data_IF_461459755735
#
_entry.id   IF_461459755735
#
_cell.length_a   1.000
_cell.length_b   1.000
_cell.length_c   1.000
_cell.angle_alpha   90.00
_cell.angle_beta   90.00
_cell.angle_gamma   90.00
#
_symmetry.space_group_name_H-M   'P 1'
#
loop_
_entity.id
_entity.type
_entity.pdbx_description
1 polymer ?
#
# COMPACT_ATOMS: atom_id res chain seq x y z
N UNK A 1 31.79 -12.58 -32.40
CA UNK A 1 32.69 -13.62 -32.45
C UNK A 1 32.53 -14.41 -31.26
N UNK A 2 31.96 -15.56 -31.06
CA UNK A 2 32.45 -16.60 -30.37
C UNK A 2 32.08 -16.38 -28.67
N UNK A 3 30.53 -17.17 -28.38
CA UNK A 3 30.74 -18.20 -27.38
C UNK A 3 31.35 -17.73 -26.01
N UNK A 4 30.32 -17.74 -25.19
CA UNK A 4 30.81 -18.16 -23.87
C UNK A 4 28.82 -18.27 -22.92
N UNK A 5 28.16 -18.94 -23.43
CA UNK A 5 27.44 -19.99 -23.32
C UNK A 5 27.87 -21.42 -22.47
N UNK A 6 27.60 -21.66 -21.48
CA UNK A 6 27.97 -22.87 -20.48
C UNK A 6 28.58 -23.20 -19.64
N UNK A 7 28.39 -22.73 -18.47
CA UNK A 7 28.90 -23.68 -17.27
C UNK A 7 28.43 -22.77 -15.90
N UNK A 8 27.26 -23.14 -15.43
CA UNK A 8 27.27 -23.69 -13.74
C UNK A 8 26.18 -24.32 -13.58
N UNK A 9 26.25 -25.80 -13.97
CA UNK A 9 25.08 -26.97 -13.55
C UNK A 9 24.94 -26.81 -11.93
N UNK A 10 23.74 -27.22 -11.96
CA UNK A 10 23.35 -28.31 -10.77
C UNK A 10 24.30 -28.90 -9.45
N UNK A 11 23.27 -28.58 -8.48
CA UNK A 11 23.33 -29.44 -7.11
C UNK A 11 23.62 -28.83 -5.65
N UNK A 12 22.12 -28.62 -5.40
CA UNK A 12 22.11 -29.02 -3.80
C UNK A 12 20.63 -28.97 -3.84
N UNK A 13 20.13 -30.14 -4.30
CA UNK A 13 18.77 -30.83 -3.32
C UNK A 13 19.43 -31.80 -2.56
N UNK A 14 18.89 -32.06 -1.51
CA UNK A 14 18.85 -33.17 -0.12
C UNK A 14 18.69 -32.58 0.46
N UNK A 15 17.29 -33.35 1.74
CA UNK A 15 16.89 -33.67 2.89
C UNK A 15 16.19 -32.59 3.87
N UNK A 16 15.03 -32.19 3.77
CA UNK A 16 14.22 -33.00 4.74
C UNK A 16 12.71 -33.53 4.76
N UNK A 17 12.80 -34.81 5.46
CA UNK A 17 12.02 -35.77 5.22
C UNK A 17 10.77 -35.48 5.24
N UNK A 18 9.70 -36.54 4.49
CA UNK A 18 8.60 -37.24 4.84
C UNK A 18 8.33 -37.73 6.09
N UNK A 19 6.91 -37.23 6.39
CA UNK A 19 6.09 -38.02 7.19
C UNK A 19 4.53 -37.39 7.21
N UNK A 20 4.03 -38.49 6.56
CA UNK A 20 2.23 -38.46 6.32
C UNK A 20 1.84 -39.76 6.84
N UNK A 21 1.29 -39.73 8.07
CA UNK A 21 0.71 -40.85 7.81
C UNK A 21 -0.77 -41.32 7.42
N UNK A 22 -1.01 -42.11 6.18
CA UNK A 22 -2.53 -42.16 5.78
C UNK A 22 -3.03 -42.76 7.15
N UNK A 23 -4.47 -42.42 6.72
CA UNK A 23 -5.62 -42.88 7.00
C UNK A 23 -6.41 -43.87 6.31
N UNK A 24 -6.81 -44.55 6.31
CA UNK A 24 -7.41 -45.97 5.77
C UNK A 24 -8.87 -45.45 5.89
N UNK A 25 -9.95 -45.05 5.08
CA UNK A 25 -11.18 -45.41 4.93
C UNK A 25 -11.81 -46.41 5.35
N UNK A 26 -12.67 -46.36 6.48
CA UNK A 26 -13.37 -47.93 6.59
C UNK A 26 -14.68 -47.16 6.13
N UNK A 27 -15.77 -48.12 5.41
CA UNK A 27 -16.90 -48.38 5.17
C UNK A 27 -17.73 -48.70 6.35
N UNK A 28 -18.69 -47.92 6.95
CA UNK A 28 -19.85 -47.98 7.52
C UNK A 28 -20.37 -47.34 8.39
N UNK A 29 -21.65 -46.58 8.03
CA UNK A 29 -21.95 -46.01 9.43
C UNK A 29 -23.92 -45.53 8.89
N UNK A 30 -24.76 -45.90 9.75
CA UNK A 30 -26.58 -45.73 9.64
C UNK A 30 -26.72 -44.72 9.23
N UNK A 31 -27.63 -44.33 8.39
CA UNK A 31 -28.59 -43.04 7.92
C UNK A 31 -29.39 -42.89 9.61
N UNK A 32 -28.97 -41.76 9.94
CA UNK A 32 -29.78 -40.43 11.05
C UNK A 32 -30.79 -39.48 10.70
N UNK A 33 -31.70 -39.46 11.07
CA UNK A 33 -32.74 -38.81 10.57
C UNK A 33 -33.25 -36.76 10.61
N UNK A 34 -33.95 -36.59 9.42
CA UNK A 34 -34.22 -35.12 9.61
C UNK A 34 -34.30 -34.26 10.86
N UNK A 35 -33.50 -33.34 11.58
CA UNK A 35 -33.40 -32.32 12.26
C UNK A 35 -34.29 -30.93 11.37
N UNK A 36 -35.86 -30.66 11.68
CA UNK A 36 -36.36 -29.40 11.21
C UNK A 36 -34.71 -27.96 11.82
N UNK A 37 -35.27 -26.64 11.30
CA UNK A 37 -34.29 -26.14 11.91
C UNK A 37 -35.56 -25.35 12.64
N UNK A 38 -35.21 -24.91 14.02
CA UNK A 38 -35.68 -24.20 15.15
C UNK A 38 -35.69 -22.54 14.70
N UNK A 39 -36.43 -21.85 14.43
CA UNK A 39 -36.73 -20.03 14.16
C UNK A 39 -35.90 -19.58 16.10
N UNK A 40 -35.27 -18.74 15.88
CA UNK A 40 -34.71 -17.98 16.94
C UNK A 40 -34.72 -16.90 16.54
N UNK A 41 -36.07 -15.85 16.81
CA UNK A 41 -36.18 -14.61 16.47
C UNK A 41 -34.92 -13.37 17.05
N UNK A 42 -34.73 -12.33 16.43
CA UNK A 42 -33.84 -11.28 16.57
C UNK A 42 -33.99 -10.44 16.04
N UNK A 43 -34.12 -8.80 16.28
CA UNK A 43 -34.25 -8.46 15.73
C UNK A 43 -33.24 -6.88 14.63
N UNK A 44 -33.70 -7.03 13.12
CA UNK A 44 -32.96 -6.12 12.50
C UNK A 44 -32.08 -6.57 11.81
N UNK A 45 -32.28 -7.37 10.67
CA UNK A 45 -31.92 -7.33 9.37
C UNK A 45 -32.85 -7.94 8.51
N UNK A 46 -33.69 -7.07 7.36
CA UNK A 46 -34.55 -7.16 6.37
C UNK A 46 -33.48 -8.10 4.81
N UNK A 47 -33.65 -9.44 5.09
CA UNK A 47 -33.36 -9.25 4.19
C UNK A 47 -34.34 -10.37 3.28
N UNK A 48 -34.57 -10.19 1.78
CA UNK A 48 -35.81 -10.81 1.38
C UNK A 48 -36.01 -12.10 1.17
N UNK A 49 -37.20 -12.84 1.46
CA UNK A 49 -37.36 -14.17 1.59
C UNK A 49 -37.89 -14.44 0.18
N UNK A 50 -37.14 -15.69 -0.36
CA UNK A 50 -37.91 -15.80 -1.96
C UNK A 50 -38.81 -17.06 -1.22
N UNK A 51 -39.97 -17.25 -1.14
CA UNK A 51 -41.12 -17.94 -1.34
C UNK A 51 -40.90 -18.75 -2.21
N UNK A 52 -40.54 -19.75 -2.60
CA UNK A 52 -40.71 -21.07 -3.54
C UNK A 52 -42.10 -21.66 -3.67
N UNK A 53 -42.61 -21.43 -4.43
CA UNK A 53 -44.31 -22.25 -4.40
C UNK A 53 -44.69 -22.54 -5.55
N UNK A 54 -45.21 -23.92 -5.81
CA UNK A 54 -44.70 -24.75 -6.63
C UNK A 54 -45.57 -24.41 -8.20
N UNK A 55 -45.47 -25.18 -9.35
CA UNK A 55 -45.89 -24.93 -10.35
C UNK A 55 -47.09 -24.86 -11.28
N UNK A 56 -47.20 -23.52 -11.45
CA UNK A 56 -47.99 -23.36 -12.77
C UNK A 56 -46.61 -22.62 -14.40
N UNK A 57 -47.63 -23.69 -15.06
CA UNK A 57 -47.12 -23.63 -16.22
C UNK A 57 -47.40 -21.90 -16.74
N UNK A 58 -46.85 -21.58 -18.03
CA UNK A 58 -46.42 -20.06 -18.70
C UNK A 58 -46.46 -18.97 -17.73
N UNK A 59 -45.15 -18.81 -18.09
CA UNK A 59 -44.21 -17.57 -18.00
C UNK A 59 -42.75 -17.87 -18.35
N UNK A 60 -43.13 -17.17 -19.62
CA UNK A 60 -41.74 -16.93 -20.52
C UNK A 60 -40.60 -16.26 -19.33
N UNK A 61 -39.28 -16.97 -19.48
CA UNK A 61 -38.12 -16.54 -18.54
C UNK A 61 -37.95 -15.43 -19.58
N UNK A 62 -38.16 -14.35 -18.61
CA UNK A 62 -37.45 -12.91 -18.57
C UNK A 62 -36.75 -13.47 -18.22
N UNK A 63 -35.33 -13.59 -18.71
CA UNK A 63 -33.67 -13.07 -18.31
C UNK A 63 -33.84 -11.92 -17.70
N UNK A 64 -33.35 -11.68 -16.42
CA UNK A 64 -33.47 -10.08 -15.97
C UNK A 64 -32.07 -10.15 -16.76
N UNK A 65 -32.18 -8.99 -18.11
CA UNK A 65 -31.33 -8.05 -18.59
C UNK A 65 -30.75 -7.50 -17.86
N UNK A 66 -29.42 -7.75 -17.39
CA UNK A 66 -28.58 -6.73 -16.61
C UNK A 66 -28.92 -4.92 -17.52
N UNK A 67 -28.91 -4.20 -16.52
CA UNK A 67 -29.25 -2.81 -17.20
C UNK A 67 -27.71 -2.28 -17.99
N UNK A 68 -28.17 -1.70 -19.03
CA UNK A 68 -27.05 -1.55 -19.87
C UNK A 68 -26.45 0.29 -19.17
N UNK A 69 -25.09 0.13 -18.75
CA UNK A 69 -24.99 1.90 -18.33
C UNK A 69 -24.70 2.44 -19.57
N UNK A 70 -23.76 2.08 -20.43
CA UNK A 70 -22.80 2.42 -21.11
C UNK A 70 -22.70 1.91 -22.48
N UNK A 71 -23.83 2.32 -22.97
CA UNK A 71 -24.40 2.22 -24.90
C UNK A 71 -23.33 1.95 -25.74
N UNK A 72 -22.09 3.02 -25.84
CA UNK A 72 -20.50 3.31 -26.42
C UNK A 72 -19.50 3.04 -25.64
N UNK A 73 -19.23 1.96 -25.42
CA UNK A 73 -17.65 1.85 -24.58
C UNK A 73 -16.62 1.58 -25.22
N UNK A 74 -15.99 1.51 -25.13
CA UNK A 74 -14.37 0.95 -25.01
C UNK A 74 -13.43 0.11 -24.24
N UNK A 75 -13.42 -1.09 -24.48
CA UNK A 75 -11.94 -2.14 -23.45
C UNK A 75 -11.04 -2.11 -24.18
N UNK A 76 -9.64 -1.66 -23.47
CA UNK A 76 -8.00 -1.54 -23.59
C UNK A 76 -8.13 -2.93 -23.03
N UNK A 77 -6.84 -3.64 -23.72
CA UNK A 77 -5.71 -4.54 -23.40
C UNK A 77 -4.61 -4.02 -23.75
N UNK A 78 -3.83 -3.61 -22.69
CA UNK A 78 -2.64 -2.68 -22.89
C UNK A 78 -1.29 -3.88 -22.62
N UNK A 79 -0.24 -3.53 -23.56
CA UNK A 79 0.57 -4.41 -23.83
C UNK A 79 2.27 -3.59 -23.80
N UNK A 80 2.78 -3.98 -23.63
CA UNK A 80 3.57 -3.28 -24.43
C UNK A 80 4.37 -2.54 -25.26
N UNK A 81 4.09 -3.12 -26.63
CA UNK A 81 3.80 -2.99 -28.12
C UNK A 81 2.71 -2.94 -28.41
N UNK A 82 1.56 -3.27 -27.78
CA UNK A 82 0.48 -2.92 -29.01
C UNK A 82 -0.54 -2.76 -27.44
N UNK A 83 -1.93 -2.19 -28.10
CA UNK A 83 -3.20 -1.78 -27.54
C UNK A 83 -4.48 -2.75 -28.37
N UNK A 84 -5.04 -3.78 -27.60
CA UNK A 84 -6.39 -4.34 -28.13
C UNK A 84 -7.42 -3.85 -27.83
N UNK A 85 -7.74 -2.67 -28.73
CA UNK A 85 -9.10 -1.82 -28.08
C UNK A 85 -10.26 -3.07 -28.94
N UNK A 86 -11.70 -3.06 -28.19
CA UNK A 86 -12.96 -3.50 -28.28
C UNK A 86 -13.99 -2.22 -28.12
N UNK A 87 -14.01 -2.00 -28.93
CA UNK A 87 -15.25 -1.00 -28.94
C UNK A 87 -16.59 -2.00 -29.33
N UNK A 88 -17.72 -1.70 -28.38
CA UNK A 88 -19.33 -2.05 -28.05
C UNK A 88 -19.71 -1.00 -28.22
N UNK A 89 -21.02 -1.18 -29.14
CA UNK A 89 -21.77 -0.35 -29.21
C UNK A 89 -23.35 -0.71 -29.44
N UNK A 90 -23.93 -0.62 -28.93
CA UNK A 90 -25.34 -0.74 -28.61
C UNK A 90 -26.70 0.00 -29.38
N UNK A 91 -26.94 -0.05 -30.26
CA UNK A 91 -28.32 0.86 -31.01
C UNK A 91 -29.58 -0.71 -31.16
N UNK A 92 -30.80 -0.12 -31.19
CA UNK A 92 -31.73 -0.69 -31.36
C UNK A 92 -32.25 -2.27 -30.31
N UNK A 93 -31.29 -2.65 -29.60
CA UNK A 93 -31.08 -3.57 -28.71
C UNK A 93 -30.15 -4.75 -29.46
N UNK A 94 -29.54 -4.06 -30.50
CA UNK A 94 -28.05 -5.12 -30.95
C UNK A 94 -27.10 -4.13 -30.12
N UNK A 95 -26.30 -5.77 -30.18
CA UNK A 95 -24.74 -5.16 -29.64
C UNK A 95 -23.77 -5.52 -30.85
N UNK A 96 -22.90 -4.88 -31.39
CA UNK A 96 -22.15 -4.80 -32.47
C UNK A 96 -20.57 -4.39 -31.63
N UNK A 97 -19.98 -4.80 -31.78
CA UNK A 97 -18.01 -5.03 -31.53
C UNK A 97 -17.53 -5.06 -32.42
N UNK A 98 -16.49 -4.46 -32.49
CA UNK A 98 -15.53 -3.88 -33.59
C UNK A 98 -14.08 -3.99 -32.99
N UNK A 99 -13.26 -5.02 -33.28
CA UNK A 99 -11.72 -5.31 -32.31
C UNK A 99 -10.94 -4.76 -33.32
N UNK A 100 -9.85 -3.95 -32.89
CA UNK A 100 -8.79 -3.56 -33.30
C UNK A 100 -7.43 -3.33 -33.17
N UNK A 101 -6.56 -3.90 -33.51
CA UNK A 101 -4.71 -3.44 -32.71
C UNK A 101 -3.92 -2.44 -33.16
N UNK A 102 -3.51 -1.84 -32.00
CA UNK A 102 -2.72 -0.30 -32.44
C UNK A 102 -1.85 -0.53 -31.56
N UNK A 103 -0.46 -0.22 -32.17
CA UNK A 103 1.18 -0.23 -31.84
C UNK A 103 0.52 0.79 -30.68
N UNK A 104 1.65 1.19 -29.42
CA UNK A 104 1.91 1.55 -28.61
C UNK A 104 2.74 3.06 -29.02
N UNK A 105 2.48 3.35 -30.19
CA UNK A 105 3.43 4.39 -30.53
C UNK A 105 2.68 5.58 -30.72
N UNK A 106 3.25 7.36 -30.59
CA UNK A 106 2.10 8.52 -30.46
C UNK A 106 1.38 8.15 -31.49
N UNK A 107 1.66 7.95 -32.57
CA UNK A 107 1.16 7.95 -33.89
C UNK A 107 -0.59 7.04 -34.03
N UNK A 108 -0.07 5.78 -33.36
CA UNK A 108 -0.75 4.82 -33.36
C UNK A 108 -1.96 5.18 -32.53
N UNK A 109 -1.72 5.46 -31.16
CA UNK A 109 -2.24 5.87 -29.84
C UNK A 109 -3.46 7.03 -30.47
N UNK A 110 -2.84 8.21 -31.16
CA UNK A 110 -3.94 9.34 -31.82
C UNK A 110 -4.64 8.84 -32.84
N UNK A 111 -4.47 7.59 -33.67
CA UNK A 111 -5.18 6.89 -34.81
C UNK A 111 -6.01 6.38 -33.61
N UNK A 112 -5.89 5.94 -32.62
CA UNK A 112 -6.89 5.10 -31.85
C UNK A 112 -7.74 6.04 -31.13
N UNK A 113 -7.50 7.35 -30.86
CA UNK A 113 -8.42 8.18 -29.90
C UNK A 113 -9.22 8.50 -31.18
N UNK A 114 -8.71 8.81 -32.24
CA UNK A 114 -9.67 9.42 -33.95
C UNK A 114 -10.41 8.46 -34.15
N UNK A 115 -10.19 6.92 -34.03
CA UNK A 115 -11.26 5.90 -34.33
C UNK A 115 -12.37 6.12 -33.50
N UNK A 116 -11.89 5.95 -32.17
CA UNK A 116 -13.05 5.75 -30.74
C UNK A 116 -13.93 7.09 -31.03
N UNK A 117 -13.32 8.72 -31.29
CA UNK A 117 -14.40 9.73 -31.46
C UNK A 117 -15.00 9.41 -32.75
N UNK A 118 -14.81 9.17 -33.79
CA UNK A 118 -15.42 8.61 -35.27
C UNK A 118 -16.93 7.51 -34.62
N UNK A 119 -16.40 7.19 -33.75
CA UNK A 119 -18.16 5.58 -33.75
C UNK A 119 -18.49 6.46 -32.55
N UNK A 120 -18.61 7.77 -32.21
CA UNK A 120 -19.39 8.25 -30.51
C UNK A 120 -18.95 7.44 -29.51
N UNK A 121 -17.63 6.72 -28.99
CA UNK A 121 -17.25 6.13 -27.79
C UNK A 121 -17.48 7.21 -26.97
N UNK A 122 -17.48 7.01 -25.97
CA UNK A 122 -17.81 7.71 -24.40
C UNK A 122 -17.07 7.23 -23.46
N UNK A 123 -16.97 6.07 -23.03
CA UNK A 123 -16.04 5.55 -21.97
C UNK A 123 -15.23 4.44 -22.31
N UNK A 124 -13.72 4.74 -21.65
CA UNK A 124 -13.10 4.07 -22.23
C UNK A 124 -12.53 2.99 -20.70
N UNK A 125 -12.52 1.64 -21.09
CA UNK A 125 -12.02 0.89 -19.61
C UNK A 125 -10.24 0.13 -20.11
N UNK A 126 -9.37 0.50 -19.58
CA UNK A 126 -8.05 -0.07 -19.49
C UNK A 126 -7.53 -0.79 -18.06
N UNK A 127 -7.05 -1.70 -18.25
CA UNK A 127 -6.65 -2.58 -16.70
C UNK A 127 -4.97 -2.13 -16.56
N UNK A 128 -5.15 -1.42 -15.35
CA UNK A 128 -3.72 -1.20 -14.92
C UNK A 128 -2.55 -2.45 -14.72
N UNK A 129 -2.23 -2.58 -15.87
CA UNK A 129 -1.23 -3.55 -16.23
C UNK A 129 0.69 -2.88 -16.01
N UNK A 130 1.16 -3.09 -14.79
CA UNK A 130 2.73 -2.55 -14.84
C UNK A 130 2.55 -0.74 -15.27
N UNK A 131 3.32 -0.25 -16.18
CA UNK A 131 3.26 1.55 -16.32
C UNK A 131 2.84 1.29 -17.44
N UNK A 132 2.82 1.10 -18.68
CA UNK A 132 2.10 0.72 -20.33
C UNK A 132 0.56 0.96 -20.36
N UNK A 133 -0.22 1.44 -19.26
CA UNK A 133 -1.15 1.67 -19.24
C UNK A 133 -1.44 3.25 -19.75
N UNK A 134 0.03 4.03 -18.96
CA UNK A 134 0.22 5.84 -18.64
C UNK A 134 0.17 6.46 -19.93
N UNK A 135 0.86 6.13 -21.49
CA UNK A 135 0.93 6.48 -22.26
C UNK A 135 -0.42 6.46 -23.15
N UNK A 136 -1.04 5.47 -22.72
CA UNK A 136 -2.03 5.48 -23.23
C UNK A 136 -3.42 6.70 -22.66
N UNK A 137 -3.07 6.27 -21.47
CA UNK A 137 -4.13 7.12 -20.73
C UNK A 137 -3.76 8.94 -20.68
N UNK A 138 -2.69 9.15 -21.52
CA UNK A 138 -2.77 10.37 -21.67
C UNK A 138 -2.73 10.90 -22.87
N UNK A 139 -2.74 10.33 -23.87
CA UNK A 139 -3.13 10.51 -25.11
C UNK A 139 -4.23 10.48 -25.42
N UNK A 140 -5.23 9.38 -24.13
CA UNK A 140 -6.50 9.79 -24.03
C UNK A 140 -7.83 10.73 -23.54
N UNK A 141 -6.70 11.30 -22.09
CA UNK A 141 -7.25 12.19 -21.26
C UNK A 141 -7.29 13.82 -21.98
N UNK A 142 -8.18 13.38 -22.63
CA UNK A 142 -7.55 14.82 -23.29
C UNK A 142 -9.73 15.79 -23.13
N UNK A 143 -10.05 14.85 -22.53
CA UNK A 143 -12.13 14.90 -22.16
C UNK A 143 -12.88 14.72 -23.01
N UNK A 144 -12.37 13.92 -23.95
CA UNK A 144 -13.41 13.71 -25.18
C UNK A 144 -14.21 12.15 -24.44
N UNK A 145 -13.47 11.61 -23.88
CA UNK A 145 -14.04 10.19 -23.33
C UNK A 145 -13.41 10.51 -21.75
N UNK A 146 -14.48 9.61 -21.11
CA UNK A 146 -14.77 9.04 -19.56
C UNK A 146 -13.81 8.15 -19.15
N UNK A 147 -12.57 8.24 -18.92
CA UNK A 147 -11.47 7.01 -18.29
C UNK A 147 -11.50 6.14 -17.93
N UNK A 148 -11.76 5.34 -17.11
CA UNK A 148 -11.94 4.22 -16.15
C UNK A 148 -10.34 3.57 -16.28
N UNK A 149 -9.96 3.24 -15.05
CA UNK A 149 -8.53 2.42 -14.41
C UNK A 149 -8.63 1.53 -14.20
N UNK A 150 -9.36 0.00 -14.51
CA UNK A 150 -10.01 -1.05 -13.59
C UNK A 150 -8.67 -1.64 -13.31
N UNK A 151 -8.81 -2.31 -11.42
CA UNK A 151 -7.84 -3.21 -11.48
C UNK A 151 -7.75 -4.68 -11.42
N UNK A 152 -6.68 -5.13 -12.17
CA UNK A 152 -6.60 -6.45 -12.65
C UNK A 152 -7.33 -7.65 -11.39
N UNK A 153 -7.20 -7.06 -10.35
CA UNK A 153 -7.45 -8.39 -9.50
C UNK A 153 -9.48 -7.65 -8.87
N UNK A 154 -9.68 -7.20 -9.52
CA UNK A 154 -11.36 -6.96 -9.29
C UNK A 154 -11.67 -7.32 -10.82
N UNK A 155 -10.98 -6.71 -11.59
CA UNK A 155 -11.63 -7.81 -13.17
C UNK A 155 -11.77 -9.08 -13.04
N UNK A 156 -11.00 -9.41 -12.49
CA UNK A 156 -10.50 -11.42 -12.65
C UNK A 156 -11.74 -12.13 -11.47
N UNK A 157 -11.92 -11.19 -10.54
CA UNK A 157 -12.87 -11.89 -9.44
C UNK A 157 -14.70 -11.34 -9.81
N UNK A 158 -14.80 -10.56 -10.99
CA UNK A 158 -16.30 -10.80 -11.38
C UNK A 158 -16.91 -11.89 -11.80
N UNK A 159 -17.67 -12.10 -11.15
CA UNK A 159 -18.55 -13.61 -11.63
C UNK A 159 -19.24 -13.45 -13.10
N UNK A 160 -18.49 -14.80 -13.90
CA UNK A 160 -19.03 -14.47 -15.15
C UNK A 160 -18.18 -15.64 -15.95
N UNK A 161 -19.05 -15.74 -17.44
CA UNK A 161 -18.03 -16.47 -17.94
C UNK A 161 -17.13 -16.05 -18.65
N UNK A 162 -15.67 -15.83 -18.43
CA UNK A 162 -14.81 -15.56 -19.43
C UNK A 162 -14.39 -16.26 -20.13
N UNK A 163 -15.19 -16.22 -21.52
CA UNK A 163 -14.56 -17.14 -22.51
C UNK A 163 -12.93 -17.04 -22.86
N UNK A 164 -12.39 -17.50 -23.75
CA UNK A 164 -11.70 -17.04 -24.40
C UNK A 164 -11.47 -15.80 -25.20
N UNK A 165 -12.14 -15.45 -25.28
CA UNK A 165 -12.40 -14.03 -26.10
C UNK A 165 -11.62 -12.83 -25.13
N UNK A 166 -10.30 -12.49 -25.98
CA UNK A 166 -9.65 -10.94 -25.65
C UNK A 166 -9.99 -10.31 -24.40
N UNK A 167 -9.06 -10.12 -23.40
CA UNK A 167 -9.11 -9.13 -22.51
C UNK A 167 -10.14 -7.87 -22.44
N UNK A 168 -9.97 -7.40 -23.48
CA UNK A 168 -10.29 -6.19 -23.74
C UNK A 168 -11.95 -6.44 -24.64
N UNK A 169 -12.24 -7.31 -25.20
CA UNK A 169 -13.77 -7.07 -25.33
C UNK A 169 -14.53 -7.48 -23.80
N UNK A 170 -14.11 -8.15 -23.00
CA UNK A 170 -14.14 -8.81 -21.61
C UNK A 170 -14.52 -7.41 -20.32
N UNK A 171 -13.34 -6.31 -20.83
CA UNK A 171 -13.32 -5.19 -20.28
C UNK A 171 -14.35 -4.02 -20.69
N UNK A 172 -14.58 -4.26 -21.78
CA UNK A 172 -15.75 -3.73 -22.83
C UNK A 172 -17.46 -3.60 -22.08
N UNK A 173 -17.50 -5.34 -22.16
CA UNK A 173 -18.21 -5.92 -21.33
C UNK A 173 -18.79 -5.55 -20.22
N UNK A 174 -18.09 -5.41 -19.30
CA UNK A 174 -17.68 -5.31 -17.46
C UNK A 174 -18.27 -3.71 -17.49
N UNK A 175 -17.54 -2.98 -17.85
CA UNK A 175 -17.76 -1.39 -18.22
C UNK A 175 -19.42 -0.97 -18.65
N UNK A 176 -19.46 -1.75 -20.13
CA UNK A 176 -20.81 -1.53 -20.56
C UNK A 176 -22.13 -1.82 -18.93
N UNK A 177 -21.68 -2.93 -18.32
CA UNK A 177 -22.89 -3.00 -17.07
C UNK A 177 -22.08 -2.36 -16.11
N UNK A 178 -21.46 -1.41 -16.01
CA UNK A 178 -20.91 -0.54 -15.09
C UNK A 178 -20.35 -1.01 -13.39
N UNK A 179 -19.93 -2.38 -13.89
CA UNK A 179 -19.29 -3.67 -13.25
C UNK A 179 -17.77 -3.25 -12.67
N UNK A 180 -16.98 -2.41 -13.58
CA UNK A 180 -15.80 -1.91 -13.23
C UNK A 180 -15.99 -0.34 -12.10
N UNK A 181 -15.31 -1.22 -11.09
CA UNK A 181 -14.51 0.16 -10.00
C UNK A 181 -14.14 0.67 -10.43
N UNK A 182 -13.34 2.26 -10.80
CA UNK A 182 -12.28 3.04 -10.84
C UNK A 182 -11.46 2.97 -9.99
N UNK A 183 -10.15 2.39 -10.61
CA UNK A 183 -8.85 3.23 -9.91
C UNK A 183 -8.74 4.61 -9.55
N UNK A 184 -8.02 4.74 -8.54
CA UNK A 184 -7.53 5.91 -8.20
C UNK A 184 -6.20 6.29 -9.54
N UNK A 185 -6.47 7.42 -9.94
CA UNK A 185 -5.78 8.09 -11.26
C UNK A 185 -5.86 9.42 -10.68
N UNK A 186 -4.06 10.06 -10.15
CA UNK A 186 -3.86 10.92 -9.75
C UNK A 186 -3.46 11.98 -10.85
N UNK A 187 -3.91 13.30 -10.49
CA UNK A 187 -3.75 14.11 -11.79
C UNK A 187 -2.06 14.58 -11.70
N UNK A 188 -1.54 15.09 -13.55
CA UNK A 188 -0.12 14.89 -13.67
C UNK A 188 0.86 15.66 -12.28
N UNK A 189 0.17 16.30 -11.51
CA UNK A 189 1.54 17.39 -10.43
C UNK A 189 1.65 16.23 -9.65
N UNK A 190 0.53 15.69 -9.23
CA UNK A 190 0.81 14.40 -7.85
C UNK A 190 1.22 13.34 -8.38
N UNK A 191 0.77 12.99 -10.17
CA UNK A 191 2.35 12.04 -10.28
C UNK A 191 3.64 12.27 -10.67
N UNK A 192 3.58 13.61 -11.03
CA UNK A 192 5.59 13.96 -10.70
C UNK A 192 5.83 13.79 -9.61
N UNK A 193 5.36 14.64 -8.83
CA UNK A 193 5.74 14.57 -7.70
C UNK A 193 5.94 12.80 -6.83
N UNK A 194 4.77 12.15 -6.87
CA UNK A 194 5.03 10.98 -6.77
C UNK A 194 5.95 9.97 -7.50
N UNK A 195 6.80 10.08 -8.68
CA UNK A 195 7.99 9.52 -9.16
C UNK A 195 8.80 10.20 -8.78
N UNK A 196 8.94 11.67 -8.44
CA UNK A 196 9.99 12.17 -7.75
C UNK A 196 10.16 11.23 -6.02
N UNK A 197 9.69 11.24 -5.56
CA UNK A 197 9.77 11.05 -4.11
C UNK A 197 9.76 9.56 -3.86
N UNK A 198 9.32 8.87 -4.74
CA UNK A 198 9.84 6.99 -5.25
C UNK A 198 11.13 6.95 -5.60
N UNK A 199 11.22 7.82 -6.49
CA UNK A 199 12.89 7.57 -6.97
C UNK A 199 13.61 7.85 -5.82
N UNK A 200 13.81 9.09 -5.10
CA UNK A 200 14.36 9.56 -3.65
C UNK A 200 14.61 8.44 -3.09
N UNK A 201 13.34 7.47 -2.91
CA UNK A 201 13.65 6.22 -1.69
C UNK A 201 14.43 5.35 -2.01
N UNK A 202 14.25 5.09 -3.54
CA UNK A 202 14.79 3.91 -4.39
C UNK A 202 16.31 4.33 -4.56
N UNK A 203 17.15 5.82 -4.63
CA UNK A 203 18.46 6.04 -4.19
C UNK A 203 18.79 5.81 -3.06
N UNK A 204 17.91 6.28 -2.05
CA UNK A 204 18.22 6.19 0.06
C UNK A 204 18.32 4.17 -0.24
N UNK A 205 17.45 3.40 -1.32
CA UNK A 205 17.97 2.08 -0.64
C UNK A 205 19.14 1.47 -0.93
N UNK A 206 19.73 2.58 -2.45
CA UNK A 206 21.03 1.82 -3.52
C UNK A 206 22.05 2.45 -2.17
N UNK A 207 21.90 3.43 -1.79
CA UNK A 207 22.84 4.00 -0.57
C UNK A 207 23.11 3.31 0.71
N UNK A 208 22.26 2.24 1.28
CA UNK A 208 21.92 2.01 1.93
C UNK A 208 22.58 0.42 1.69
N UNK A 209 22.63 0.35 0.27
CA UNK A 209 23.11 -1.11 0.01
C UNK A 209 25.05 -0.83 -0.45
N UNK A 210 25.01 -0.16 -0.69
CA UNK A 210 26.92 0.57 -0.40
C UNK A 210 27.69 0.76 0.98
N UNK A 211 26.92 0.93 1.66
CA UNK A 211 26.77 1.18 3.41
C UNK A 211 26.92 -0.46 3.68
N UNK A 212 26.60 -1.09 3.28
CA UNK A 212 26.70 -2.53 3.71
C UNK A 212 27.42 -3.11 3.16
N UNK A 213 28.08 -2.85 2.08
CA UNK A 213 29.31 -3.73 1.06
C UNK A 213 30.39 -2.69 1.74
N UNK A 214 30.43 -1.72 2.09
CA UNK A 214 31.51 -0.44 3.36
C UNK A 214 31.58 -1.81 4.56
N UNK A 215 30.77 -2.12 5.10
CA UNK A 215 30.60 -2.92 6.51
C UNK A 215 31.51 -3.87 6.05
N UNK A 216 31.03 -4.65 5.20
CA UNK A 216 31.03 -6.18 4.38
C UNK A 216 32.99 -6.11 4.62
N UNK A 217 33.30 -5.29 3.18
CA UNK A 217 34.83 -4.61 3.20
C UNK A 217 35.39 -4.52 4.22
N UNK A 218 34.93 -4.02 5.58
CA UNK A 218 35.76 -3.41 6.66
C UNK A 218 35.39 -5.26 7.59
N UNK A 219 34.59 -5.36 7.56
CA UNK A 219 34.43 -6.54 8.25
C UNK A 219 35.54 -7.77 7.72
N UNK A 220 35.70 -7.81 6.96
CA UNK A 220 36.84 -9.03 5.94
C UNK A 220 37.86 -8.33 5.78
N UNK A 221 38.59 -6.87 6.18
CA UNK A 221 39.87 -6.28 6.39
C UNK A 221 40.04 -6.66 8.67
N UNK A 222 39.04 -7.40 8.83
CA UNK A 222 38.89 -7.61 10.71
C UNK A 222 38.89 -5.79 10.97
N UNK A 223 38.12 -4.90 10.78
CA UNK A 223 37.91 -3.38 11.29
C UNK A 223 36.36 -3.38 11.72
N UNK A 224 36.65 -3.52 12.75
CA UNK A 224 35.33 -3.78 13.64
C UNK A 224 35.12 -2.34 13.62
N UNK A 225 34.88 -1.29 12.97
CA UNK A 225 34.19 0.19 13.35
C UNK A 225 32.16 -0.06 13.61
N UNK A 226 31.69 -0.35 12.68
CA UNK A 226 30.31 -0.91 12.83
C UNK A 226 29.50 -1.24 14.78
N UNK A 227 30.50 -1.97 15.15
CA UNK A 227 30.66 -2.34 16.52
C UNK A 227 30.39 -1.66 17.79
N UNK A 228 31.77 -0.22 17.70
CA UNK A 228 31.72 0.84 18.18
C UNK A 228 31.57 2.36 17.80
N UNK A 229 31.00 2.42 16.56
CA UNK A 229 30.15 3.50 16.24
C UNK A 229 28.57 3.39 16.01
N UNK A 230 28.00 4.30 16.12
CA UNK A 230 26.50 4.15 16.00
C UNK A 230 26.17 4.31 14.12
N UNK A 231 26.82 5.37 13.54
CA UNK A 231 26.63 5.50 12.36
C UNK A 231 28.09 5.50 11.66
N UNK A 232 28.39 4.78 10.86
CA UNK A 232 29.43 4.37 10.04
C UNK A 232 29.84 5.45 9.17
N UNK A 233 28.75 6.25 8.51
CA UNK A 233 28.62 7.18 7.48
C UNK A 233 28.78 8.36 7.67
N UNK A 234 28.57 8.96 9.33
CA UNK A 234 28.96 9.99 9.95
C UNK A 234 30.38 10.35 10.05
N UNK A 235 30.73 11.60 10.55
CA UNK A 235 31.90 12.26 10.78
C UNK A 235 32.79 11.69 10.93
N UNK A 236 32.87 10.59 11.98
CA UNK A 236 34.19 10.35 12.57
C UNK A 236 34.52 8.29 11.52
N UNK A 237 33.24 7.86 11.40
CA UNK A 237 33.94 6.89 10.78
C UNK A 237 34.11 7.10 9.72
N UNK A 238 33.58 8.48 8.30
CA UNK A 238 33.83 8.37 7.28
C UNK A 238 35.30 8.75 7.50
N UNK A 239 36.06 9.85 8.28
CA UNK A 239 37.24 10.34 8.52
C UNK A 239 38.16 8.87 8.58
N UNK A 240 37.90 8.06 9.64
CA UNK A 240 38.71 7.03 9.71
C UNK A 240 38.71 5.95 8.26
N UNK A 241 37.72 5.76 7.73
CA UNK A 241 37.88 4.84 6.57
C UNK A 241 38.33 5.70 5.55
N UNK A 242 38.28 7.12 5.17
CA UNK A 242 39.34 7.77 4.45
C UNK A 242 40.43 7.55 5.05
N UNK A 243 40.94 7.66 5.57
CA UNK A 243 42.12 7.69 6.13
C UNK A 243 43.18 6.30 6.27
N UNK A 244 41.88 5.25 6.13
CA UNK A 244 42.55 3.63 5.59
C UNK A 244 42.40 3.71 4.33
N UNK A 245 41.77 3.72 3.86
CA UNK A 245 41.55 4.36 1.90
C UNK A 245 43.14 4.81 1.72
N UNK A 246 44.00 5.79 2.13
CA UNK A 246 44.53 6.66 2.26
C UNK A 246 45.96 6.12 2.79
N UNK A 247 45.78 4.96 3.44
CA UNK A 247 47.29 3.97 3.62
C UNK A 247 47.50 3.97 4.93
N UNK A 248 46.61 4.46 6.08
CA UNK A 248 47.10 4.83 7.04
C UNK A 248 46.72 3.38 8.02
N UNK A 249 47.43 2.75 8.76
CA UNK A 249 47.19 2.09 9.53
C UNK A 249 47.24 1.76 10.99
N UNK A 250 48.08 3.09 11.54
CA UNK A 250 48.48 3.36 13.08
C UNK A 250 46.97 3.23 14.00
N UNK A 251 46.62 2.22 14.39
CA UNK A 251 45.04 2.56 15.16
C UNK A 251 45.01 3.53 16.22
N UNK A 252 46.07 4.10 16.65
CA UNK A 252 46.21 5.01 17.44
C UNK A 252 46.24 6.67 17.09
N UNK A 253 46.14 6.45 16.02
CA UNK A 253 45.67 7.92 14.62
C UNK A 253 45.15 7.54 14.16
N UNK A 254 44.39 6.63 13.77
CA UNK A 254 42.59 6.55 13.10
C UNK A 254 41.59 6.66 14.20
N UNK A 255 41.84 6.43 15.43
CA UNK A 255 41.46 6.52 16.87
C UNK A 255 40.85 8.31 16.71
N UNK A 256 42.40 8.64 16.52
CA UNK A 256 42.53 10.12 17.09
C UNK A 256 41.34 11.10 15.85
N UNK A 257 41.09 10.58 14.99
CA UNK A 257 40.34 11.17 14.25
C UNK A 257 38.62 11.21 15.02
N UNK A 258 38.54 10.35 15.81
CA UNK A 258 37.21 10.31 16.56
C UNK A 258 36.64 11.71 17.26
N UNK A 259 35.33 11.97 16.85
CA UNK A 259 34.83 13.33 16.97
C UNK A 259 34.34 13.08 18.69
N UNK A 260 34.43 13.99 19.66
CA UNK A 260 34.29 14.08 21.15
C UNK A 260 32.88 13.31 21.36
N UNK A 261 31.69 13.60 20.65
CA UNK A 261 30.37 13.23 20.66
C UNK A 261 30.46 11.03 20.71
N UNK A 262 31.85 10.48 20.30
CA UNK A 262 31.91 9.35 20.57
C UNK A 262 31.85 8.40 21.66
N UNK A 263 30.74 7.82 21.89
CA UNK A 263 30.85 7.08 22.70
C UNK A 263 31.49 6.02 23.40
N UNK A 264 32.55 5.28 22.16
CA UNK A 264 33.49 4.50 22.79
C UNK A 264 34.87 5.06 23.32
N UNK A 265 35.43 4.37 24.39
CA UNK A 265 36.60 4.72 24.94
C UNK A 265 38.04 4.18 23.23
N UNK A 266 38.56 5.44 23.80
CA UNK A 266 39.90 5.15 22.68
C UNK A 266 40.13 3.72 22.84
N UNK A 267 40.56 3.25 23.77
CA UNK A 267 40.61 1.82 23.52
C UNK A 267 40.33 0.80 22.90
N UNK A 268 39.17 1.06 23.07
CA UNK A 268 37.85 0.30 22.43
C UNK A 268 37.98 0.45 20.82
N UNK A 269 38.29 1.91 20.34
CA UNK A 269 38.29 2.48 19.38
C UNK A 269 39.43 1.81 18.40
N UNK A 270 40.61 1.99 19.28
CA UNK A 270 42.12 1.32 18.85
C UNK A 270 42.18 -0.23 18.35
N UNK A 271 41.33 -1.11 19.34
CA UNK A 271 40.81 -2.37 19.21
C UNK A 271 40.39 -2.85 17.86
N UNK A 272 39.22 -2.01 17.59
CA UNK A 272 38.22 -2.39 16.68
C UNK A 272 38.73 -1.74 15.10
N UNK A 273 40.10 -1.07 15.15
CA UNK A 273 40.51 -0.16 14.20
C UNK A 273 42.32 -1.34 14.19
N UNK A 274 42.14 -2.03 14.67
CA UNK A 274 43.21 -3.44 14.39
C UNK A 274 42.88 -4.21 13.59
N UNK A 275 43.32 -4.32 12.07
CA UNK A 275 42.96 -4.87 11.04
C UNK A 275 43.97 -5.38 10.01
N UNK A 276 43.73 -6.51 8.86
CA UNK A 276 44.44 -6.32 7.73
C UNK A 276 43.88 -5.48 6.46
N UNK A 277 44.28 -4.38 6.15
CA UNK A 277 44.03 -3.55 5.15
C UNK A 277 44.57 -3.94 4.27
N UNK A 278 44.52 -4.33 2.93
CA UNK A 278 44.90 -4.44 1.96
C UNK A 278 44.72 -3.73 0.52
N UNK A 279 45.23 -3.11 0.20
CA UNK A 279 45.09 -2.50 -1.37
C UNK A 279 43.38 -2.86 -2.09
N UNK A 280 43.28 -4.49 -1.82
CA UNK A 280 42.10 -4.42 -2.13
C UNK A 280 40.82 -4.41 -1.33
N UNK A 281 40.66 -4.32 -0.16
CA UNK A 281 39.84 -3.62 0.87
C UNK A 281 40.06 -1.85 0.51
N UNK A 282 41.26 -1.20 0.21
CA UNK A 282 41.22 0.16 -0.15
C UNK A 282 40.35 0.66 -1.17
N UNK A 283 40.40 -0.62 -2.29
CA UNK A 283 40.13 0.19 -3.95
C UNK A 283 38.44 -0.43 -3.60
N UNK A 284 37.71 -0.97 -3.14
CA UNK A 284 36.52 -1.54 -2.65
C UNK A 284 35.84 -0.19 -1.89
N UNK A 285 36.20 -0.16 -0.67
CA UNK A 285 35.78 0.75 0.23
C UNK A 285 35.90 2.08 -0.57
N UNK A 286 36.84 2.85 -1.31
CA UNK A 286 36.76 3.86 -2.28
C UNK A 286 35.69 3.98 -3.17
N UNK A 287 35.30 2.83 -4.03
CA UNK A 287 34.49 2.44 -4.61
C UNK A 287 33.16 2.49 -4.38
N UNK A 288 32.96 2.12 -3.08
CA UNK A 288 31.79 2.05 -2.34
C UNK A 288 31.59 3.49 -1.53
N UNK A 289 32.67 4.16 -1.07
CA UNK A 289 32.59 5.64 -0.61
C UNK A 289 31.91 6.67 -1.88
N UNK A 290 32.75 6.25 -3.10
CA UNK A 290 32.37 7.34 -4.35
C UNK A 290 31.02 7.50 -5.06
N UNK A 291 30.24 5.92 -4.83
CA UNK A 291 28.90 5.73 -5.12
C UNK A 291 27.76 6.29 -4.11
N UNK A 292 28.29 6.03 -2.68
CA UNK A 292 27.57 6.83 -1.74
C UNK A 292 27.46 8.31 -2.08
N UNK A 293 28.44 9.42 -2.35
CA UNK A 293 28.89 10.15 -2.41
C UNK A 293 27.63 11.01 -3.86
N UNK A 294 27.91 9.94 -4.90
CA UNK A 294 27.17 10.17 -6.29
C UNK A 294 25.76 9.94 -5.76
N UNK A 295 25.27 8.93 -5.35
CA UNK A 295 23.75 9.03 -4.71
C UNK A 295 23.38 9.83 -3.43
N UNK A 296 23.75 10.41 -2.51
CA UNK A 296 23.54 11.79 -1.89
C UNK A 296 23.82 13.12 -2.75
N UNK A 297 24.70 13.04 -3.74
CA UNK A 297 24.17 14.27 -5.28
C UNK A 297 22.69 14.36 -5.74
N UNK A 298 22.80 13.18 -6.29
CA UNK A 298 21.55 12.87 -6.72
C UNK A 298 20.39 13.11 -5.89
N UNK A 299 20.41 12.29 -4.58
CA UNK A 299 19.07 12.49 -3.81
C UNK A 299 18.69 14.26 -3.18
N UNK A 300 20.12 14.85 -3.14
CA UNK A 300 19.84 16.63 -3.42
C UNK A 300 19.36 17.16 -4.62
N UNK A 301 19.93 16.62 -5.83
CA UNK A 301 18.91 17.30 -6.85
C UNK A 301 18.01 16.82 -7.14
N UNK A 302 17.16 15.76 -6.62
CA UNK A 302 15.71 14.94 -6.16
C UNK A 302 15.16 16.31 -5.54
N UNK A 303 15.85 16.20 -3.99
CA UNK A 303 15.05 17.09 -3.14
C UNK A 303 14.80 18.91 -3.57
N UNK A 304 15.65 18.89 -4.63
CA UNK A 304 15.65 20.65 -4.94
C UNK A 304 14.41 20.31 -6.41
N UNK A 305 13.79 19.46 -6.75
CA UNK A 305 13.09 19.56 -7.69
C UNK A 305 11.74 19.34 -6.82
N UNK A 306 11.80 18.86 -6.01
CA UNK A 306 10.47 18.06 -5.14
C UNK A 306 10.19 19.61 -4.20
N UNK A 307 11.06 20.16 -3.62
CA UNK A 307 10.89 21.69 -3.79
C UNK A 307 10.40 22.73 -4.52
N UNK A 308 10.89 22.55 -5.65
CA UNK A 308 10.02 23.61 -6.77
C UNK A 308 8.96 23.07 -7.08
N UNK A 309 8.51 21.81 -7.15
CA UNK A 309 7.01 21.37 -7.49
C UNK A 309 5.95 21.26 -6.31
N UNK A 310 6.70 21.97 -5.38
CA UNK A 310 5.87 22.04 -3.86
C UNK A 310 4.79 22.82 -4.02
N UNK A 311 4.40 24.00 -4.56
CA UNK A 311 3.54 25.42 -4.45
C UNK A 311 2.35 24.63 -4.38
N UNK A 312 1.87 23.96 -5.37
CA UNK A 312 0.43 23.47 -5.14
C UNK A 312 0.08 22.37 -3.86
N UNK A 313 0.92 21.87 -3.34
CA UNK A 313 0.79 20.65 -2.40
C UNK A 313 1.25 21.52 -1.01
N UNK A 314 1.94 23.03 -1.03
CA UNK A 314 2.17 23.46 0.66
C UNK A 314 1.28 23.37 1.56
N UNK A 315 0.47 23.80 1.38
CA UNK A 315 -0.91 23.91 2.09
C UNK A 315 -1.11 22.33 3.40
N UNK A 316 -1.26 21.17 2.16
CA UNK A 316 -1.33 20.03 2.21
C UNK A 316 -0.20 19.65 3.17
N UNK A 317 0.76 19.53 2.90
CA UNK A 317 1.90 19.56 3.63
C UNK A 317 2.27 20.26 5.25
N UNK A 318 1.63 20.93 5.30
CA UNK A 318 1.74 22.13 6.37
C UNK A 318 0.53 21.30 7.56
N UNK A 319 -0.69 20.77 7.09
CA UNK A 319 -1.80 20.70 7.46
C UNK A 319 -1.27 19.12 7.98
N UNK A 320 -0.75 18.11 6.98
CA UNK A 320 -0.21 17.08 7.44
C UNK A 320 0.91 16.79 8.58
N UNK A 321 2.29 17.93 8.70
CA UNK A 321 3.46 18.12 9.20
C UNK A 321 2.44 18.11 11.03
N UNK A 322 1.18 18.65 10.78
CA UNK A 322 0.67 18.94 12.28
C UNK A 322 0.46 17.75 13.19
N UNK A 323 0.55 16.33 12.36
CA UNK A 323 0.11 15.13 12.82
C UNK A 323 1.77 14.84 13.53
N UNK A 324 1.08 14.13 14.91
CA UNK A 324 2.49 13.83 15.82
C UNK A 324 3.35 12.90 14.53
N UNK A 325 5.09 12.89 14.74
CA UNK A 325 5.68 11.53 14.19
C UNK A 325 5.40 11.74 12.60
N UNK A 326 4.99 12.67 12.18
CA UNK A 326 4.96 13.13 10.62
C UNK A 326 6.12 14.84 10.55
N UNK A 327 6.75 14.27 9.67
CA UNK A 327 7.68 15.44 9.09
C UNK A 327 7.89 15.86 7.83
N UNK A 328 8.40 16.83 7.82
CA UNK A 328 8.18 17.42 6.07
C UNK A 328 8.20 16.40 4.71
N UNK A 329 9.08 15.34 4.85
CA UNK A 329 9.35 14.37 3.94
C UNK A 329 8.08 13.09 3.99
N UNK A 330 7.63 12.96 5.06
CA UNK A 330 6.77 11.72 5.45
C UNK A 330 5.53 13.12 4.86
N UNK A 331 5.02 13.83 4.88
CA UNK A 331 4.08 14.81 4.77
C UNK A 331 3.71 14.86 3.14
N UNK A 332 4.90 15.33 2.19
CA UNK A 332 5.10 15.46 0.73
C UNK A 332 4.84 13.71 0.54
N UNK A 333 5.58 12.32 0.86
CA UNK A 333 5.29 11.46 0.46
C UNK A 333 3.85 10.80 0.68
N UNK A 334 3.55 11.54 1.72
CA UNK A 334 2.10 11.44 1.82
C UNK A 334 1.02 11.70 0.67
N UNK A 335 1.10 13.04 0.80
CA UNK A 335 0.60 13.83 -0.47
C UNK A 335 0.75 12.96 -1.62
N UNK A 336 2.05 13.12 -2.15
CA UNK A 336 2.05 12.94 -3.19
C UNK A 336 1.85 11.31 -3.43
N UNK A 337 1.06 10.54 -2.49
CA UNK A 337 0.53 9.07 -2.69
C UNK A 337 -0.86 9.01 -2.93
N UNK A 338 -1.81 10.08 -2.22
CA UNK A 338 -3.24 10.41 -2.18
C UNK A 338 -3.77 11.53 -3.05
N UNK A 339 -2.87 12.62 -3.11
CA UNK A 339 -3.05 13.49 -3.65
C UNK A 339 -3.49 14.50 -2.26
N UNK A 340 -4.80 16.01 -3.19
CA UNK A 340 -5.26 17.23 -2.11
C UNK A 340 -6.59 16.81 -2.25
N UNK A 341 -6.92 16.25 -3.02
CA UNK A 341 -8.23 16.16 -3.67
C UNK A 341 -9.24 14.55 -3.07
N UNK A 342 -9.95 14.82 -1.60
CA UNK A 342 -10.18 14.02 -0.71
C UNK A 342 -11.39 13.27 -1.47
N UNK A 343 -12.65 14.10 -2.39
CA UNK A 343 -13.61 13.94 -3.44
C UNK A 343 -13.64 12.50 -3.91
N UNK A 344 -12.05 12.56 -4.78
CA UNK A 344 -11.71 10.87 -5.19
C UNK A 344 -11.99 10.04 -4.34
N UNK A 345 -12.02 10.02 -2.94
CA UNK A 345 -12.59 8.99 -2.31
C UNK A 345 -13.93 9.39 -1.61
N UNK A 346 -15.06 7.75 -1.93
CA UNK A 346 -16.30 8.13 -0.84
C UNK A 346 -16.57 8.76 0.66
N UNK A 347 -15.13 7.66 1.23
CA UNK A 347 -14.56 8.24 2.34
C UNK A 347 -13.56 7.65 3.52
N UNK A 348 -12.87 8.21 4.56
CA UNK A 348 -11.59 7.60 4.77
C UNK A 348 -11.57 6.14 4.69
N UNK A 349 -12.50 5.24 4.95
CA UNK A 349 -12.70 3.64 5.08
C UNK A 349 -11.87 3.22 3.77
N UNK A 350 -12.50 4.00 2.51
CA UNK A 350 -12.47 3.94 1.25
C UNK A 350 -10.57 4.65 0.91
N UNK A 351 -10.37 5.25 1.47
CA UNK A 351 -8.77 5.40 1.43
C UNK A 351 -7.89 4.59 2.19
N UNK A 352 -8.58 4.00 3.27
CA UNK A 352 -7.49 2.94 4.64
C UNK A 352 -7.80 1.78 3.28
N UNK A 353 -8.71 1.12 2.78
CA UNK A 353 -8.92 0.22 2.17
C UNK A 353 -8.12 -0.03 0.70
N UNK A 354 -8.02 1.46 -0.22
CA UNK A 354 -6.98 1.56 -1.16
C UNK A 354 -5.45 1.53 -0.79
N UNK A 355 -5.42 1.93 0.25
CA UNK A 355 -3.90 2.18 0.87
C UNK A 355 -3.39 0.54 1.69
N UNK A 356 -4.72 -0.29 1.67
CA UNK A 356 -4.30 -1.55 2.01
C UNK A 356 -3.97 -1.57 3.52
N UNK A 357 -4.73 -1.02 4.29
CA UNK A 357 -3.87 -1.06 5.73
C UNK A 357 -5.07 -1.83 6.97
N UNK A 358 -6.55 -2.02 6.08
CA UNK A 358 -7.51 -2.80 6.43
C UNK A 358 -6.86 -4.15 6.35
N UNK A 359 -7.75 -5.16 6.97
CA UNK A 359 -7.13 -6.66 7.39
C UNK A 359 -8.12 -6.72 5.78
N UNK A 360 -7.84 -8.08 5.02
CA UNK A 360 -9.16 -9.05 4.52
C UNK A 360 -10.24 -9.35 5.13
N UNK A 361 -11.23 -8.88 4.72
CA UNK A 361 -12.75 -9.50 5.06
C UNK A 361 -13.16 -10.67 3.97
N UNK A 362 -11.88 -11.64 4.20
CA UNK A 362 -12.46 -12.60 3.46
C UNK A 362 -13.14 -14.01 4.50
N UNK A 363 -14.26 -13.81 4.28
CA UNK A 363 -15.26 -14.35 4.87
C UNK A 363 -15.83 -15.38 4.31
N UNK A 364 -16.71 -16.91 4.20
CA UNK A 364 -16.71 -17.47 3.71
C UNK A 364 -17.74 -18.66 4.46
N UNK A 365 -18.99 -18.63 4.53
CA UNK A 365 -19.67 -19.89 5.35
C UNK A 365 -19.23 -19.78 6.82
N UNK A 366 -19.58 -17.89 7.62
CA UNK A 366 -18.86 -17.74 8.78
C UNK A 366 -17.52 -18.38 8.93
N UNK A 367 -16.35 -18.61 8.26
CA UNK A 367 -15.20 -19.09 8.39
C UNK A 367 -14.41 -18.16 7.67
N UNK A 368 -13.46 -17.16 8.26
CA UNK A 368 -12.51 -16.31 8.05
C UNK A 368 -11.51 -17.43 7.35
N UNK A 369 -10.71 -16.99 6.32
CA UNK A 369 -9.94 -17.55 5.26
C UNK A 369 -8.38 -16.91 5.45
N UNK A 370 -8.70 -15.17 5.91
CA UNK A 370 -7.28 -14.88 5.91
C UNK A 370 -7.39 -13.56 6.94
N UNK A 371 -6.45 -13.73 7.75
CA UNK A 371 -6.48 -12.13 8.31
C UNK A 371 -5.33 -10.89 7.81
N UNK A 372 -4.73 -11.77 6.70
CA UNK A 372 -3.28 -10.89 6.10
C UNK A 372 -4.16 -9.63 5.65
N UNK A 373 -3.22 -8.67 5.35
CA UNK A 373 -3.42 -7.20 4.61
C UNK A 373 -3.12 -6.85 3.60
N UNK A 374 -4.12 -6.21 2.62
CA UNK A 374 -4.10 -6.29 1.40
C UNK A 374 -3.01 -5.82 0.96
N UNK A 375 -2.59 -5.88 -0.38
CA UNK A 375 -1.39 -5.41 -1.11
C UNK A 375 -1.38 -4.17 -0.71
N UNK A 376 -3.06 -3.39 -1.51
CA UNK A 376 -2.34 -2.10 -1.37
C UNK A 376 -1.54 -0.83 -2.28
N UNK A 377 -1.37 0.13 -1.89
CA UNK A 377 -0.05 0.78 -1.90
C UNK A 377 1.05 0.79 -1.40
N UNK A 378 1.87 0.23 -1.54
CA UNK A 378 3.20 -0.42 -0.61
C UNK A 378 3.77 0.68 -0.37
N UNK A 379 4.07 1.94 -1.05
CA UNK A 379 4.73 2.93 -1.27
C UNK A 379 4.30 3.92 0.55
N UNK A 380 3.34 4.07 0.70
CA UNK A 380 2.04 4.82 1.40
C UNK A 380 2.01 4.05 2.25
N UNK A 381 1.83 2.77 2.55
CA UNK A 381 1.96 2.08 3.65
C UNK A 381 3.29 1.99 4.82
N UNK A 382 4.16 1.70 3.75
CA UNK A 382 5.95 1.83 4.43
C UNK A 382 6.18 3.64 5.26
N UNK A 383 5.69 4.35 4.21
CA UNK A 383 5.22 5.82 5.03
C UNK A 383 4.82 6.04 6.21
N UNK A 384 3.53 5.39 6.17
CA UNK A 384 2.42 5.47 6.84
C UNK A 384 3.04 4.69 8.60
N UNK A 385 3.36 3.59 8.34
CA UNK A 385 4.24 2.72 9.61
C UNK A 385 5.36 3.04 10.15
N UNK A 386 6.37 4.07 9.68
CA UNK A 386 7.19 4.81 10.07
C UNK A 386 6.80 5.82 10.86
N UNK A 387 5.76 6.67 9.81
CA UNK A 387 5.55 7.24 10.89
C UNK A 387 4.37 7.20 12.31
N UNK A 388 3.80 6.32 11.75
CA UNK A 388 2.81 5.43 13.46
C UNK A 388 4.11 5.35 14.29
N UNK A 389 4.69 4.57 14.36
CA UNK A 389 5.98 4.06 14.92
C UNK A 389 7.23 5.65 15.44
N UNK A 390 6.62 6.73 14.75
CA UNK A 390 6.94 7.94 15.78
C UNK A 390 6.51 8.64 16.01
N UNK A 391 4.76 8.34 15.72
CA UNK A 391 3.67 9.44 16.48
C UNK A 391 3.59 8.59 18.02
N UNK A 392 3.64 6.87 18.25
CA UNK A 392 3.64 6.45 19.38
C UNK A 392 4.65 6.36 20.42
N UNK A 393 5.39 7.62 19.97
CA UNK A 393 6.68 7.92 21.18
C UNK A 393 6.23 9.31 21.56
N UNK A 394 4.83 10.18 21.22
CA UNK A 394 4.79 10.95 21.68
C UNK A 394 4.04 10.84 22.76
N UNK A 395 4.52 11.39 24.46
CA UNK A 395 3.77 10.89 25.56
C UNK A 395 2.37 11.54 25.97
N UNK A 396 1.66 11.03 26.32
CA UNK A 396 0.41 11.83 26.83
C UNK A 396 -0.52 11.78 25.17
N UNK A 397 -0.12 11.16 24.41
CA UNK A 397 -1.37 11.66 23.26
C UNK A 397 -2.27 10.33 22.83
N UNK A 398 -3.39 10.67 22.61
CA UNK A 398 -4.00 9.69 21.55
C UNK A 398 -3.78 8.35 20.83
N UNK A 399 -2.90 9.18 20.26
CA UNK A 399 -1.94 7.72 19.38
C UNK A 399 -1.12 6.90 20.17
N UNK A 400 -0.58 7.11 21.18
CA UNK A 400 0.07 6.30 22.17
C UNK A 400 -0.91 5.72 23.03
N UNK A 401 -1.93 6.54 23.12
CA UNK A 401 -2.75 5.22 24.74
C UNK A 401 -3.69 4.54 23.49
N UNK A 402 -3.84 4.64 21.93
CA UNK A 402 -4.27 3.26 21.20
C UNK A 402 -3.53 2.27 21.28
N UNK A 403 -2.17 2.66 20.41
CA UNK A 403 -0.98 1.40 20.65
C UNK A 403 -0.98 0.89 21.78
N UNK A 404 -0.47 1.23 22.71
CA UNK A 404 -0.51 0.23 24.23
C UNK A 404 -1.78 -0.76 24.32
N UNK A 405 -3.09 0.18 24.44
CA UNK A 405 -4.47 -0.46 24.58
C UNK A 405 -4.61 -1.85 23.64
N UNK A 406 -3.86 -1.68 22.28
CA UNK A 406 -4.13 -2.76 21.15
C UNK A 406 -2.82 -3.58 21.17
N UNK A 407 -1.45 -3.36 21.49
CA UNK A 407 -0.64 -4.01 21.80
C UNK A 407 -0.72 -5.23 22.98
N UNK A 408 -1.20 -4.93 23.70
CA UNK A 408 -1.63 -5.73 25.16
C UNK A 408 -2.60 -6.84 24.52
N UNK A 409 -3.54 -6.97 23.52
CA UNK A 409 -4.04 -7.86 23.01
C UNK A 409 -3.82 -8.81 21.85
N UNK A 410 -3.14 -7.87 20.73
CA UNK A 410 -2.87 -7.91 19.93
C UNK A 410 -1.67 -8.05 19.34
N UNK A 411 -0.56 -7.68 19.85
CA UNK A 411 0.73 -7.79 19.52
C UNK A 411 1.12 -6.09 18.90
N UNK A 412 2.25 -5.71 18.63
CA UNK A 412 3.14 -4.83 18.74
C UNK A 412 2.82 -4.28 16.76
N UNK A 413 3.13 -5.44 15.96
CA UNK A 413 2.08 -5.46 14.83
C UNK A 413 1.06 -4.76 13.62
N UNK A 414 0.00 -5.87 14.86
CA UNK A 414 -1.12 -5.29 15.07
C UNK A 414 -1.57 -3.70 15.53
N UNK A 415 -0.94 -3.43 16.28
CA UNK A 415 -1.37 -1.83 17.03
C UNK A 415 -0.75 -0.99 16.04
N UNK A 416 0.46 -1.16 15.15
CA UNK A 416 1.05 0.12 14.87
C UNK A 416 0.55 0.19 13.68
N UNK A 417 -0.58 -1.40 12.85
CA UNK A 417 -1.05 -0.93 11.68
C UNK A 417 -2.61 -0.33 12.16
N UNK A 418 -3.32 -0.52 12.86
CA UNK A 418 -4.27 0.26 13.63
C UNK A 418 -3.99 1.76 14.09
N UNK A 419 -2.49 2.32 14.40
CA UNK A 419 -2.63 3.58 14.37
C UNK A 419 -2.32 4.19 13.31
N UNK A 420 -1.83 3.53 12.11
CA UNK A 420 -1.13 4.01 10.70
C UNK A 420 -2.54 4.21 10.03
N UNK A 421 -3.80 3.85 10.21
CA UNK A 421 -4.83 2.98 9.74
C UNK A 421 -5.67 4.60 10.27
N UNK A 422 -5.45 5.16 11.86
CA UNK A 422 -5.60 6.47 12.65
C UNK A 422 -5.20 7.60 12.23
N UNK A 423 -3.82 7.29 11.36
CA UNK A 423 -3.07 8.79 10.97
C UNK A 423 -3.82 9.06 9.63
N UNK A 424 -4.27 7.84 9.05
CA UNK A 424 -4.28 8.03 7.81
C UNK A 424 -6.52 8.52 7.62
N UNK A 425 -6.98 7.94 8.56
CA UNK A 425 -8.48 8.62 8.96
C UNK A 425 -8.16 10.25 9.39
N UNK A 426 -7.30 10.88 10.16
CA UNK A 426 -7.28 11.81 10.56
C UNK A 426 -6.63 12.48 9.10
N UNK A 427 -5.62 12.68 8.60
CA UNK A 427 -5.23 12.96 7.19
C UNK A 427 -6.31 13.67 6.07
N UNK A 428 -7.30 12.36 5.85
CA UNK A 428 -8.49 12.37 5.42
C UNK A 428 -9.28 13.50 5.43
N UNK A 429 -9.56 13.50 6.63
CA UNK A 429 -10.30 14.90 7.55
C UNK A 429 -9.74 16.17 7.31
N UNK A 430 -8.89 15.97 7.47
CA UNK A 430 -7.66 17.55 7.66
C UNK A 430 -7.55 18.13 6.83
N UNK A 431 -7.28 17.19 5.59
CA UNK A 431 -7.14 17.74 4.19
C UNK A 431 -8.99 18.31 3.30
N UNK A 432 -10.02 16.94 3.89
CA UNK A 432 -11.45 17.72 3.30
C UNK A 432 -11.95 18.71 4.08
N UNK A 433 -11.32 18.92 5.22
CA UNK A 433 -11.96 20.16 6.02
C UNK A 433 -11.01 21.57 6.72
N UNK A 434 -9.84 21.32 6.03
CA UNK A 434 -8.60 22.34 6.10
C UNK A 434 -8.38 22.53 7.24
N UNK A 435 -8.09 21.40 7.88
CA UNK A 435 -8.25 21.69 9.65
C UNK A 435 -6.75 21.32 10.12
N UNK A 436 -6.61 21.48 10.68
CA UNK A 436 -5.23 21.11 11.76
C UNK A 436 -5.40 20.03 12.84
N UNK A 437 -4.39 19.11 13.08
CA UNK A 437 -4.20 17.70 13.62
C UNK A 437 -4.86 18.29 14.96
N UNK A 438 -5.71 17.45 15.65
CA UNK A 438 -6.25 17.25 17.35
C UNK A 438 -6.32 16.56 17.81
N UNK A 439 -5.27 16.20 18.97
CA UNK A 439 -4.82 15.38 19.94
C UNK A 439 -6.39 15.02 20.64
N UNK A 440 -6.82 14.14 20.77
CA UNK A 440 -7.92 13.46 21.62
C UNK A 440 -7.82 13.25 23.11
N UNK A 441 -6.33 13.21 23.12
CA UNK A 441 -5.40 12.74 24.25
C UNK A 441 -5.49 11.26 24.60
N UNK A 442 -4.69 11.38 25.90
CA UNK A 442 -4.35 9.46 26.63
C UNK A 442 -5.46 9.07 26.91
N UNK A 443 -6.72 9.75 27.45
CA UNK A 443 -7.91 9.76 28.53
C UNK A 443 -9.23 8.92 27.51
N UNK A 444 -9.02 9.32 26.05
CA UNK A 444 -10.29 9.70 25.22
C UNK A 444 -10.91 7.71 25.55
N UNK A 445 -9.77 6.90 25.80
CA UNK A 445 -10.27 5.35 25.48
C UNK A 445 -11.18 5.29 26.94
N UNK A 446 -10.48 5.98 27.71
CA UNK A 446 -10.84 5.78 29.03
C UNK A 446 -12.33 6.20 29.66
N UNK A 447 -12.55 7.54 29.12
CA UNK A 447 -13.53 7.99 28.81
C UNK A 447 -14.82 7.70 28.23
N UNK A 448 -14.63 7.56 26.60
CA UNK A 448 -15.68 6.25 26.34
C UNK A 448 -15.92 5.18 26.89
N UNK A 449 -15.37 4.32 27.00
CA UNK A 449 -15.39 3.45 28.07
C UNK A 449 -16.25 4.13 29.11
N UNK A 450 -15.88 4.31 30.25
CA UNK A 450 -17.03 4.98 31.18
C UNK A 450 -18.52 5.59 30.53
N UNK A 451 -18.43 6.51 29.25
CA UNK A 451 -19.71 6.29 28.91
C UNK A 451 -20.58 5.16 28.07
N UNK A 452 -19.78 4.31 27.60
CA UNK A 452 -20.54 3.31 27.15
C UNK A 452 -20.92 2.49 28.31
N UNK A 453 -19.98 2.49 28.93
CA UNK A 453 -20.51 1.72 30.33
C UNK A 453 -21.93 2.23 31.06
N UNK A 454 -21.93 4.01 31.29
CA UNK A 454 -22.88 4.52 32.16
C UNK A 454 -24.50 4.25 30.66
N UNK A 455 -24.03 4.46 29.70
CA UNK A 455 -25.24 4.12 28.87
C UNK A 455 -25.69 2.48 28.40
N UNK A 456 -24.94 1.93 29.10
CA UNK A 456 -25.30 0.37 29.15
C UNK A 456 -26.04 -0.25 30.27
N UNK A 457 -25.83 0.64 31.58
CA UNK A 457 -26.12 0.43 32.65
C UNK A 457 -27.64 1.18 32.46
N UNK A 458 -27.98 2.52 32.21
CA UNK A 458 -28.97 3.00 31.91
C UNK A 458 -30.17 2.53 31.10
N UNK A 459 -29.28 1.85 30.09
CA UNK A 459 -30.76 0.87 29.28
C UNK A 459 -31.11 -0.34 30.11
N UNK A 460 -30.29 -1.23 30.44
CA UNK A 460 -30.23 -2.02 31.31
C UNK A 460 -31.04 -2.02 32.96
N UNK A 461 -31.54 -0.98 32.94
CA UNK A 461 -32.47 -0.26 34.21
C UNK A 461 -33.28 0.49 33.67
N UNK A 462 -33.67 0.76 32.44
CA UNK A 462 -34.82 0.92 31.35
C UNK A 462 -35.22 -0.35 30.77
N UNK A 463 -34.69 -1.33 30.50
CA UNK A 463 -35.39 -2.68 30.41
C UNK A 463 -36.06 -3.55 31.29
N UNK A 464 -35.74 -2.90 32.99
CA UNK A 464 -36.22 -3.30 34.12
C UNK A 464 -37.70 -2.39 34.41
N UNK A 465 -37.83 -1.70 33.47
CA UNK A 465 -38.76 -0.91 33.95
C UNK A 465 -38.39 0.23 34.92
N UNK A 466 -37.01 0.62 34.80
CA UNK A 466 -36.59 1.96 35.70
C UNK A 466 -36.14 3.38 35.01
N UNK A 467 -37.55 4.08 35.63
CA UNK A 467 -36.23 5.63 34.77
C UNK A 467 -35.12 5.71 35.85
N UNK A 468 -33.94 6.21 35.06
CA UNK A 468 -32.83 6.42 35.93
C UNK A 468 -32.29 7.46 35.66
N UNK A 469 -32.26 8.39 36.10
CA UNK A 469 -31.30 10.03 36.48
C UNK A 469 -29.91 9.44 36.61
N UNK A 470 -28.91 9.85 36.27
CA UNK A 470 -27.08 9.96 36.63
C UNK A 470 -26.78 11.20 36.94
N UNK A 471 -26.33 11.32 38.22
CA UNK A 471 -26.18 12.18 38.85
C UNK A 471 -24.57 12.40 39.36
N UNK A 472 -23.41 13.11 38.88
CA UNK A 472 -22.24 13.16 39.71
C UNK A 472 -22.16 13.31 40.87
N UNK A 473 -21.47 12.08 41.45
CA UNK A 473 -20.92 12.37 42.97
C UNK A 473 -19.96 13.56 43.10
N UNK A 474 -20.69 14.69 43.89
CA UNK A 474 -19.99 15.29 44.71
C UNK A 474 -18.21 14.91 44.37
N UNK A 475 -17.35 15.40 44.48
CA UNK A 475 -15.87 15.26 44.28
C UNK A 475 -15.64 15.57 46.01
N UNK A 476 -15.76 14.34 46.89
CA UNK A 476 -14.68 14.51 48.17
C UNK A 476 -13.42 15.25 48.06
N UNK A 477 -13.06 16.45 48.77
CA UNK A 477 -12.34 17.02 49.25
C UNK A 477 -10.77 16.21 49.61
#
# INVERSE_FOLDING_TARGET
MLDLRRAVGTEVVHRLGANKPAYKLDPGFPEHPRLSPRVVNGPGARFLEFLFTGPHADDATQEKVMELLHRRCCGLDVHKETVVACLRLVSDGKVTTEVRTFQTTTADLLRLSEWLAANGCTHVAMEATGVYWKPVWHILDDGEFELVLANAAHVKNVPGRKTDVNDAMWLAELLAHGLIRASFVPDTQTQEMRNLLRTRKQLVREQSSHVLRVQKTLEDANIKLDSVLSDLMGKSGRAMIEALIAGETNPVKLAGLADRRVKASPEKLREALRGRVTKHHRFLLRLHLNQIDALDAAMATVDAQVEANLGPFRTAVDLIMSVPGIKNLGAQAIVSEIGIDMSRFPSDAHLISWAGICPRNDESAGKRRSNRLRKGAPWLKTTLVQCAWAAVKKKNSYLQAQFHRIKARRGPNKAIMAVAASILTAIYHMLKDGTMYQDLGRDHFDRRSTDQQKKSLVKRLADLGYAVEIKPLAATA
#
